data_IF_536514811902
#
_entry.id   IF_536514811902
#
_cell.length_a   1.000
_cell.length_b   1.000
_cell.length_c   1.000
_cell.angle_alpha   90.00
_cell.angle_beta   90.00
_cell.angle_gamma   90.00
#
_symmetry.space_group_name_H-M   'P 1'
#
loop_
_entity.id
_entity.type
_entity.pdbx_description
1 polymer ?
#
# COMPACT_ATOMS: atom_id res chain seq x y z
N UNK A 1 18.95 -0.29 -14.02
CA UNK A 1 18.12 -0.81 -12.77
C UNK A 1 18.54 -2.41 -13.17
N UNK A 2 19.24 -2.93 -11.74
CA UNK A 2 19.57 -4.17 -11.26
C UNK A 2 18.25 -4.49 -10.67
N UNK A 3 17.62 -5.93 -11.48
CA UNK A 3 16.65 -6.64 -10.95
C UNK A 3 17.60 -7.45 -10.05
N UNK A 4 17.64 -7.40 -8.66
CA UNK A 4 17.89 -8.07 -7.68
C UNK A 4 17.25 -9.45 -6.92
N UNK A 5 16.88 -10.28 -7.70
CA UNK A 5 16.13 -11.74 -7.44
C UNK A 5 16.40 -12.38 -6.53
N UNK A 6 15.48 -11.40 -5.34
CA UNK A 6 15.04 -12.37 -4.26
C UNK A 6 14.93 -13.92 -3.70
N UNK A 7 15.30 -14.45 -3.21
CA UNK A 7 15.59 -15.59 -3.02
C UNK A 7 14.12 -16.07 -2.11
N UNK A 8 13.02 -16.35 -3.13
CA UNK A 8 11.54 -17.11 -2.18
C UNK A 8 11.72 -17.64 -0.84
N UNK A 9 11.11 -17.33 0.23
CA UNK A 9 11.25 -18.07 1.47
C UNK A 9 9.94 -18.65 1.18
N UNK A 10 9.43 -19.83 1.35
CA UNK A 10 8.13 -20.38 1.72
C UNK A 10 7.28 -19.79 2.24
N UNK A 11 6.26 -19.41 1.88
CA UNK A 11 4.87 -18.97 2.26
C UNK A 11 4.19 -20.29 2.88
N UNK A 12 4.49 -20.30 3.73
CA UNK A 12 3.75 -21.08 4.85
C UNK A 12 2.36 -20.49 4.94
N UNK A 13 1.13 -21.23 4.47
CA UNK A 13 -0.14 -20.55 5.11
C UNK A 13 -0.55 -21.00 6.45
N UNK A 14 -0.19 -20.41 7.06
CA UNK A 14 -1.02 -21.11 8.40
C UNK A 14 -2.47 -20.47 8.39
N UNK A 15 -3.40 -21.43 8.03
CA UNK A 15 -4.62 -21.36 8.17
C UNK A 15 -4.77 -21.28 10.02
N UNK A 16 -4.78 -20.38 10.42
CA UNK A 16 -5.47 -19.85 12.04
C UNK A 16 -6.96 -19.30 11.33
N UNK A 17 -7.95 -19.85 11.76
CA UNK A 17 -9.18 -19.30 11.80
C UNK A 17 -9.71 -18.33 12.79
N UNK A 18 -9.31 -16.96 12.85
CA UNK A 18 -9.53 -16.50 13.56
C UNK A 18 -10.90 -15.92 14.08
N UNK A 19 -11.37 -15.84 15.35
CA UNK A 19 -12.82 -15.90 15.84
C UNK A 19 -13.12 -14.59 15.37
N UNK A 20 -14.19 -14.46 14.46
CA UNK A 20 -15.33 -13.41 14.38
C UNK A 20 -15.66 -12.57 15.62
N UNK A 21 -14.91 -11.08 15.93
CA UNK A 21 -15.65 -10.02 16.36
C UNK A 21 -16.06 -9.03 15.11
N UNK A 22 -17.11 -9.30 15.22
CA UNK A 22 -17.67 -8.39 14.25
C UNK A 22 -18.29 -7.02 15.47
N UNK A 23 -17.14 -5.97 15.03
CA UNK A 23 -17.50 -4.87 15.60
C UNK A 23 -17.96 -3.90 14.48
N UNK A 24 -19.65 -4.34 14.09
CA UNK A 24 -20.40 -3.26 13.27
C UNK A 24 -20.31 -1.15 13.62
N UNK A 25 -19.48 -0.88 12.90
CA UNK A 25 -18.43 0.06 13.07
C UNK A 25 -19.22 1.29 12.01
N UNK A 26 -19.98 0.76 10.64
CA UNK A 26 -20.93 1.76 10.24
C UNK A 26 -22.05 2.46 10.35
N UNK A 27 -22.39 1.95 12.09
CA UNK A 27 -23.48 2.81 12.97
C UNK A 27 -22.99 3.90 13.08
N UNK A 28 -21.67 3.83 13.74
CA UNK A 28 -21.16 5.34 14.27
C UNK A 28 -21.18 6.58 13.79
N UNK A 29 -20.77 6.76 12.19
CA UNK A 29 -20.65 7.43 11.34
C UNK A 29 -21.93 7.94 10.82
N UNK A 30 -22.93 7.54 10.34
CA UNK A 30 -24.20 7.81 10.12
C UNK A 30 -24.85 8.30 11.17
N UNK A 31 -24.31 7.85 12.25
CA UNK A 31 -24.88 9.40 13.39
C UNK A 31 -24.82 10.49 13.70
N UNK A 32 -22.97 10.60 13.50
CA UNK A 32 -22.66 11.96 13.60
C UNK A 32 -22.98 13.08 12.28
N UNK A 33 -23.04 12.49 11.15
CA UNK A 33 -23.31 13.02 9.30
C UNK A 33 -25.18 13.72 10.03
N UNK A 34 -25.57 12.78 10.57
CA UNK A 34 -27.29 13.13 10.64
C UNK A 34 -27.37 14.22 12.24
N UNK A 35 -26.43 14.03 13.04
CA UNK A 35 -26.27 15.48 13.92
C UNK A 35 -25.76 16.85 13.92
N UNK A 36 -24.61 16.45 12.34
CA UNK A 36 -24.25 17.86 11.96
C UNK A 36 -25.51 18.62 10.97
N UNK A 37 -26.09 17.42 9.94
CA UNK A 37 -27.35 17.86 9.13
C UNK A 37 -28.03 18.37 10.13
N UNK A 38 -28.98 18.07 11.42
CA UNK A 38 -30.10 18.29 11.88
C UNK A 38 -29.15 19.91 12.88
N UNK A 39 -28.26 20.22 12.89
CA UNK A 39 -28.11 21.53 13.35
C UNK A 39 -27.40 22.65 12.29
N UNK A 40 -27.62 22.37 11.15
CA UNK A 40 -27.88 23.15 10.08
C UNK A 40 -29.13 23.36 9.50
N UNK A 41 -30.12 22.35 9.60
CA UNK A 41 -31.14 23.00 9.67
C UNK A 41 -32.51 23.37 10.58
N UNK A 42 -31.77 23.49 12.44
CA UNK A 42 -32.29 24.27 13.16
C UNK A 42 -31.76 25.88 13.12
N UNK A 43 -30.23 25.62 12.46
CA UNK A 43 -29.64 27.26 12.06
C UNK A 43 -30.60 28.12 11.15
N UNK A 44 -31.26 27.13 9.69
CA UNK A 44 -32.34 27.97 8.53
C UNK A 44 -33.65 28.00 9.35
N UNK A 45 -33.91 27.60 10.78
CA UNK A 45 -35.49 27.65 11.04
C UNK A 45 -35.43 29.36 11.87
N UNK A 46 -34.97 29.66 12.19
CA UNK A 46 -34.63 31.12 12.93
C UNK A 46 -34.81 32.44 11.93
N UNK A 47 -34.77 32.08 10.60
CA UNK A 47 -34.78 32.74 9.31
C UNK A 47 -35.30 33.31 8.27
N UNK A 48 -36.72 32.69 8.33
CA UNK A 48 -37.59 32.41 7.08
C UNK A 48 -38.90 32.56 7.23
N UNK A 49 -39.73 33.72 8.01
CA UNK A 49 -41.34 34.47 7.94
C UNK A 49 -41.33 34.47 6.52
N UNK A 50 -42.01 33.87 5.46
CA UNK A 50 -42.57 34.83 4.28
C UNK A 50 -42.63 33.20 3.42
N UNK A 51 -44.21 33.58 3.56
CA UNK A 51 -45.09 32.38 2.79
C UNK A 51 -44.63 32.18 1.22
N UNK A 52 -45.22 31.14 0.11
CA UNK A 52 -46.23 30.89 -0.62
C UNK A 52 -46.15 29.54 -0.85
N UNK A 53 -47.76 29.13 -1.21
CA UNK A 53 -47.91 27.61 -1.70
C UNK A 53 -48.03 27.76 -2.94
N UNK A 54 -47.58 26.51 -3.62
CA UNK A 54 -47.88 25.95 -4.69
C UNK A 54 -47.64 24.40 -5.08
N UNK A 55 -48.36 23.57 -5.03
CA UNK A 55 -48.54 22.27 -5.44
C UNK A 55 -48.38 22.02 -6.66
N UNK A 56 -47.73 21.10 -7.25
CA UNK A 56 -48.56 20.52 -8.60
C UNK A 56 -47.61 19.13 -8.44
N UNK A 57 -48.88 17.46 -8.90
CA UNK A 57 -48.51 16.52 -8.69
C UNK A 57 -47.15 15.72 -10.24
N UNK A 58 -46.77 14.81 -9.16
CA UNK A 58 -46.78 13.37 -10.21
C UNK A 58 -47.16 13.11 -11.52
N UNK A 59 -46.34 12.22 -12.19
CA UNK A 59 -46.41 11.03 -12.80
C UNK A 59 -45.51 10.06 -13.75
N UNK A 60 -45.35 9.01 -12.43
CA UNK A 60 -45.36 8.18 -13.15
C UNK A 60 -45.20 7.45 -14.55
N UNK A 61 -44.28 6.37 -15.38
CA UNK A 61 -44.91 5.71 -16.15
C UNK A 61 -43.87 4.55 -16.58
N UNK A 62 -44.63 3.36 -16.00
CA UNK A 62 -43.80 1.97 -16.37
C UNK A 62 -44.20 1.51 -17.35
N UNK A 63 -43.17 0.74 -18.28
CA UNK A 63 -43.33 -0.99 -18.82
C UNK A 63 -42.34 -1.07 -19.67
N UNK A 64 -41.20 -2.49 -19.25
CA UNK A 64 -41.75 -3.83 -19.40
C UNK A 64 -41.30 -3.95 -21.13
N UNK A 65 -40.28 -4.98 -21.12
CA UNK A 65 -40.39 -5.90 -21.77
C UNK A 65 -39.36 -6.92 -22.26
N UNK A 66 -39.25 -8.22 -22.20
CA UNK A 66 -38.31 -8.97 -22.33
C UNK A 66 -37.48 -9.70 -23.50
N UNK A 67 -37.04 -10.15 -23.74
CA UNK A 67 -36.30 -10.45 -25.25
C UNK A 67 -35.39 -12.32 -24.51
N UNK A 68 -35.45 -13.34 -24.49
CA UNK A 68 -34.67 -14.28 -24.84
C UNK A 68 -34.45 -14.67 -26.47
N UNK A 69 -33.08 -15.23 -25.99
CA UNK A 69 -32.63 -16.62 -26.63
C UNK A 69 -30.94 -17.26 -27.22
N UNK A 70 -30.73 -18.05 -26.57
CA UNK A 70 -29.64 -18.56 -26.81
C UNK A 70 -29.00 -19.12 -28.26
N UNK A 71 -27.84 -19.25 -28.80
CA UNK A 71 -27.50 -20.51 -29.70
C UNK A 71 -26.06 -20.68 -29.64
N UNK A 72 -25.53 -21.77 -29.37
CA UNK A 72 -24.46 -22.09 -29.76
C UNK A 72 -24.02 -22.59 -30.92
N UNK A 73 -22.51 -22.32 -31.20
CA UNK A 73 -22.30 -22.98 -32.44
C UNK A 73 -20.31 -23.28 -32.74
N UNK A 74 -20.36 -24.10 -32.77
CA UNK A 74 -18.79 -25.03 -32.27
C UNK A 74 -17.91 -24.21 -33.43
N UNK A 75 -16.41 -25.05 -33.45
CA UNK A 75 -15.42 -25.75 -34.26
C UNK A 75 -14.17 -24.70 -35.36
N UNK A 76 -12.95 -24.98 -34.76
CA UNK A 76 -11.82 -24.80 -35.40
C UNK A 76 -10.36 -25.29 -34.88
N UNK A 77 -10.21 -26.49 -34.68
CA UNK A 77 -8.93 -27.28 -34.85
C UNK A 77 -7.66 -26.80 -35.53
N UNK A 78 -6.49 -26.90 -35.37
CA UNK A 78 -5.22 -27.49 -35.82
C UNK A 78 -4.10 -27.58 -34.97
N UNK A 79 -3.23 -28.23 -34.64
CA UNK A 79 -1.91 -28.78 -34.28
C UNK A 79 -0.93 -28.90 -35.13
N UNK A 80 0.27 -28.49 -34.13
CA UNK A 80 1.69 -29.04 -35.17
C UNK A 80 2.71 -28.13 -34.58
N UNK A 81 3.80 -28.70 -34.14
CA UNK A 81 4.98 -29.72 -33.79
C UNK A 81 6.02 -29.50 -33.04
N UNK A 82 6.40 -30.25 -32.21
CA UNK A 82 7.45 -30.73 -31.67
C UNK A 82 8.53 -30.93 -32.74
N UNK A 83 9.58 -30.72 -31.38
CA UNK A 83 11.24 -31.23 -31.62
C UNK A 83 11.34 -31.84 -30.12
N UNK A 84 12.17 -32.84 -30.24
CA UNK A 84 12.56 -33.45 -28.59
C UNK A 84 14.19 -32.97 -28.60
N UNK A 85 14.43 -33.49 -27.27
CA UNK A 85 15.06 -34.30 -26.11
C UNK A 85 17.13 -34.14 -26.77
N UNK A 86 18.07 -33.59 -25.72
CA UNK A 86 18.90 -34.61 -25.10
C UNK A 86 20.02 -33.98 -24.42
N UNK A 87 20.56 -34.42 -23.41
CA UNK A 87 20.37 -35.71 -22.58
C UNK A 87 21.62 -35.28 -21.28
N UNK A 88 21.48 -36.69 -20.70
CA UNK A 88 21.95 -36.54 -18.72
C UNK A 88 23.35 -36.60 -18.85
N UNK A 89 24.01 -36.36 -17.54
CA UNK A 89 24.86 -37.25 -17.17
C UNK A 89 26.13 -36.77 -16.75
N UNK A 90 26.42 -36.69 -15.67
CA UNK A 90 27.02 -37.05 -14.42
C UNK A 90 27.47 -36.75 -13.42
N UNK A 91 28.13 -37.16 -11.96
CA UNK A 91 28.65 -37.65 -11.05
C UNK A 91 29.97 -37.03 -10.75
N UNK A 92 30.48 -36.16 -9.73
CA UNK A 92 31.57 -36.62 -8.73
C UNK A 92 33.11 -36.35 -8.89
N UNK A 93 33.35 -35.45 -8.28
CA UNK A 93 34.71 -36.16 -7.37
C UNK A 93 36.21 -36.09 -7.65
N UNK A 94 37.10 -35.20 -7.27
CA UNK A 94 38.56 -35.27 -7.50
C UNK A 94 39.08 -34.24 -6.30
N UNK A 95 39.82 -34.52 -4.90
CA UNK A 95 40.48 -34.41 -3.87
C UNK A 95 42.22 -34.71 -4.28
N UNK A 96 43.04 -33.87 -4.04
CA UNK A 96 44.37 -34.19 -3.34
C UNK A 96 45.24 -33.51 -4.74
N UNK A 97 45.90 -32.40 -4.61
CA UNK A 97 47.44 -32.33 -4.29
C UNK A 97 47.89 -31.05 -3.91
N UNK A 98 48.52 -30.60 -2.66
CA UNK A 98 49.18 -29.58 -2.40
C UNK A 98 50.78 -30.01 -3.57
N UNK A 99 51.54 -29.06 -3.79
CA UNK A 99 52.74 -28.22 -2.92
C UNK A 99 52.52 -26.92 -2.52
N UNK A 100 53.17 -26.46 -1.39
CA UNK A 100 53.74 -25.07 -1.27
C UNK A 100 55.00 -25.09 -2.61
N UNK A 101 55.56 -23.66 -2.71
CA UNK A 101 56.47 -22.84 -2.46
C UNK A 101 56.23 -21.22 -2.62
N UNK A 102 56.81 -20.50 -2.43
CA UNK A 102 57.73 -19.51 -2.67
C UNK A 102 57.24 -18.36 -3.33
N UNK A 103 56.54 -17.26 -3.21
CA UNK A 103 57.74 -16.04 -3.48
C UNK A 103 57.21 -14.68 -2.62
N UNK A 104 57.69 -13.71 -2.34
CA UNK A 104 57.31 -12.58 -1.78
C UNK A 104 56.71 -11.89 -3.11
N UNK A 105 55.39 -11.31 -2.75
CA UNK A 105 55.01 -10.94 -3.42
C UNK A 105 53.98 -9.52 -2.61
N UNK A 106 54.27 -8.49 -2.57
CA UNK A 106 53.78 -7.11 -1.85
C UNK A 106 51.98 -7.03 -1.60
N UNK A 107 51.60 -7.48 -0.60
CA UNK A 107 50.04 -7.02 -0.45
C UNK A 107 50.25 -5.66 -0.45
N UNK A 108 50.17 -4.88 -1.58
CA UNK A 108 49.02 -3.94 -1.41
C UNK A 108 47.80 -3.90 -0.80
N UNK A 109 48.12 -3.69 0.58
CA UNK A 109 46.84 -4.07 1.19
C UNK A 109 45.73 -2.63 0.62
N UNK A 110 45.03 -2.65 -0.04
CA UNK A 110 43.80 -2.32 -0.90
C UNK A 110 42.90 -1.93 0.24
N UNK A 111 42.98 -1.01 1.64
CA UNK A 111 41.78 -1.07 2.29
C UNK A 111 41.10 -0.60 1.49
N UNK A 112 39.97 -1.31 0.89
CA UNK A 112 38.72 -0.54 0.35
C UNK A 112 37.96 -0.14 1.67
N UNK A 113 38.38 1.01 2.14
CA UNK A 113 37.61 2.65 2.33
C UNK A 113 35.63 1.58 2.66
N UNK A 114 35.20 0.92 3.50
CA UNK A 114 33.99 0.91 3.62
C UNK A 114 33.23 2.26 3.81
N UNK A 115 33.24 3.16 2.85
CA UNK A 115 32.26 4.33 2.82
C UNK A 115 31.01 4.19 3.60
N UNK A 116 31.28 4.60 5.12
CA UNK A 116 29.24 4.48 5.65
C UNK A 116 28.75 5.25 4.77
N UNK A 117 27.66 4.49 4.58
CA UNK A 117 26.30 5.08 3.61
C UNK A 117 25.86 6.46 4.57
N UNK A 118 26.15 7.40 3.77
CA UNK A 118 25.46 9.00 4.08
C UNK A 118 24.21 8.59 4.56
N UNK A 119 22.91 9.35 5.54
CA UNK A 119 22.45 9.28 5.61
C UNK A 119 21.38 10.33 4.69
N UNK A 120 20.49 8.70 3.99
CA UNK A 120 19.67 10.24 3.30
C UNK A 120 19.10 11.31 3.54
N UNK A 121 18.81 12.33 2.14
CA UNK A 121 18.57 13.61 2.49
C UNK A 121 17.17 13.75 1.90
N UNK A 122 16.28 14.54 2.50
CA UNK A 122 14.88 15.20 2.20
C UNK A 122 14.55 14.97 0.53
N UNK A 123 15.47 15.84 0.10
CA UNK A 123 15.97 15.61 -1.39
C UNK A 123 15.64 14.23 -2.37
N UNK A 124 16.55 13.58 -1.97
CA UNK A 124 16.34 11.80 -2.36
C UNK A 124 15.50 11.35 -1.77
N UNK A 125 14.89 11.33 -0.64
CA UNK A 125 13.88 10.51 -0.45
C UNK A 125 12.58 11.46 -1.06
N UNK A 126 12.61 12.54 -1.10
CA UNK A 126 11.60 13.25 -2.43
C UNK A 126 11.58 12.47 -3.88
N UNK A 127 12.57 12.43 -4.24
CA UNK A 127 13.08 11.79 -5.65
C UNK A 127 13.17 10.76 -6.20
N UNK A 128 13.43 9.56 -5.08
CA UNK A 128 12.87 7.92 -4.55
C UNK A 128 11.30 8.39 -4.71
N UNK A 129 10.90 8.85 -4.43
CA UNK A 129 9.36 8.61 -3.78
C UNK A 129 8.51 9.25 -5.44
N UNK A 130 9.16 10.29 -6.01
CA UNK A 130 8.22 10.61 -7.89
C UNK A 130 8.87 9.68 -8.06
N UNK A 131 10.48 8.89 -8.28
CA UNK A 131 10.12 7.41 -9.02
C UNK A 131 9.48 6.35 -8.90
N UNK A 132 8.85 6.25 -7.78
CA UNK A 132 7.64 5.42 -7.65
C UNK A 132 6.62 5.26 -8.20
N UNK A 133 5.90 6.65 -8.92
CA UNK A 133 5.19 6.89 -9.32
C UNK A 133 4.49 5.96 -10.39
N UNK A 134 5.94 5.67 -11.31
CA UNK A 134 6.07 5.02 -12.06
C UNK A 134 5.73 3.24 -12.01
N UNK A 135 5.72 2.87 -10.76
CA UNK A 135 5.49 1.35 -10.39
C UNK A 135 4.08 1.48 -9.57
N UNK A 136 4.18 2.75 -8.96
CA UNK A 136 2.38 2.63 -8.29
C UNK A 136 1.36 3.51 -8.68
N UNK A 137 0.85 3.63 -9.75
CA UNK A 137 0.58 4.48 -10.24
C UNK A 137 -0.87 5.35 -9.49
N UNK A 138 -1.38 6.37 -10.24
CA UNK A 138 -2.35 7.09 -9.47
C UNK A 138 -3.89 6.46 -9.70
N UNK A 139 -4.46 5.47 -8.89
CA UNK A 139 -5.54 5.22 -9.20
C UNK A 139 -5.85 4.14 -9.41
N UNK A 140 -4.51 2.98 -9.84
CA UNK A 140 -4.42 1.93 -9.79
C UNK A 140 -4.51 0.95 -8.01
N UNK A 141 -4.48 0.05 -8.46
CA UNK A 141 -4.79 -0.74 -6.87
C UNK A 141 -3.41 -1.91 -6.33
N UNK A 142 -2.85 -1.56 -5.14
CA UNK A 142 -2.01 -2.13 -4.79
C UNK A 142 -2.57 -3.38 -4.07
N UNK A 143 -3.27 -4.45 -5.42
CA UNK A 143 -3.36 -5.96 -5.31
C UNK A 143 -3.19 -6.89 -6.18
N UNK A 144 -3.42 -8.17 -6.03
CA UNK A 144 -3.72 -9.41 -6.82
C UNK A 144 -4.68 -9.80 -7.42
N UNK A 145 -5.45 -9.05 -7.73
CA UNK A 145 -6.84 -9.49 -8.16
C UNK A 145 -6.66 -9.65 -9.38
N UNK A 146 -6.95 -11.19 -9.56
CA UNK A 146 -6.63 -11.78 -11.08
C UNK A 146 -5.33 -12.04 -11.67
N UNK A 147 -4.15 -12.29 -10.85
CA UNK A 147 -2.74 -12.03 -10.99
C UNK A 147 -2.52 -13.54 -10.27
N UNK A 148 -2.01 -14.33 -10.68
CA UNK A 148 -1.72 -15.57 -10.28
C UNK A 148 -0.14 -15.66 -9.86
N UNK A 149 1.06 -15.54 -10.62
CA UNK A 149 1.84 -15.00 -9.84
C UNK A 149 2.28 -13.58 -9.72
N UNK A 150 2.18 -13.05 -8.20
CA UNK A 150 2.36 -11.73 -7.67
C UNK A 150 3.43 -11.91 -6.54
N UNK A 151 3.79 -10.69 -6.36
CA UNK A 151 5.03 -10.20 -5.38
C UNK A 151 4.40 -8.66 -4.52
N UNK A 152 5.30 -7.94 -3.83
CA UNK A 152 4.72 -7.07 -3.18
C UNK A 152 4.42 -5.85 -4.02
N UNK A 153 5.46 -5.83 -5.22
CA UNK A 153 5.22 -4.53 -6.43
C UNK A 153 4.16 -4.99 -7.25
N UNK A 154 2.82 -6.14 -7.33
CA UNK A 154 1.95 -6.37 -8.32
C UNK A 154 1.25 -5.19 -7.72
N UNK A 155 0.11 -4.26 -9.13
CA UNK A 155 -0.83 -3.50 -9.09
C UNK A 155 -1.66 -3.88 -9.94
N UNK A 156 -2.79 -3.41 -9.88
CA UNK A 156 -4.07 -4.07 -10.90
C UNK A 156 -4.92 -2.48 -11.43
N UNK A 157 -5.36 -3.03 -12.28
CA UNK A 157 -6.47 -2.05 -12.77
C UNK A 157 -8.10 -2.63 -12.34
N UNK A 158 -8.12 -3.66 -11.21
CA UNK A 158 -9.30 -3.56 -10.58
C UNK A 158 -9.00 -3.86 -9.22
N UNK A 159 -10.62 -3.56 -8.73
CA UNK A 159 -10.64 -3.42 -6.79
C UNK A 159 -10.40 -4.61 -6.41
N UNK A 160 -9.90 -4.66 -5.29
CA UNK A 160 -10.47 -5.64 -4.29
C UNK A 160 -11.33 -5.90 -3.96
N UNK A 161 -12.29 -7.12 -3.39
CA UNK A 161 -13.49 -7.19 -2.92
C UNK A 161 -13.68 -7.63 -2.11
N UNK A 162 -13.89 -6.67 -1.02
CA UNK A 162 -13.79 -7.21 0.63
C UNK A 162 -14.64 -8.16 1.08
N UNK A 163 -15.82 -7.84 0.56
CA UNK A 163 -17.06 -7.86 0.66
C UNK A 163 -17.53 -9.69 0.44
N UNK A 164 -16.74 -10.35 -0.81
CA UNK A 164 -16.58 -11.37 -1.16
C UNK A 164 -15.21 -12.33 -0.62
N UNK A 165 -14.33 -11.82 -0.79
CA UNK A 165 -12.88 -12.29 -0.75
C UNK A 165 -12.41 -11.73 0.42
N UNK A 166 -12.72 -11.44 1.33
CA UNK A 166 -11.90 -10.44 2.67
C UNK A 166 -10.84 -10.02 1.89
N UNK A 167 -9.83 -9.77 2.94
CA UNK A 167 -8.52 -9.86 1.99
C UNK A 167 -7.45 -10.49 1.11
N UNK A 168 -8.03 -11.45 1.07
CA UNK A 168 -7.32 -12.48 0.14
C UNK A 168 -6.63 -12.23 -1.11
N UNK A 169 -6.99 -11.06 -1.75
CA UNK A 169 -6.34 -10.56 -3.37
C UNK A 169 -5.61 -8.79 -3.24
N UNK A 170 -5.83 -8.92 -1.17
CA UNK A 170 -5.03 -7.62 -0.95
C UNK A 170 -3.56 -7.59 -0.90
N UNK A 171 -2.96 -6.99 -1.52
CA UNK A 171 -0.92 -7.18 -1.21
C UNK A 171 -0.85 -6.73 0.68
N UNK A 172 0.63 -7.90 0.66
CA UNK A 172 0.82 -7.72 2.26
C UNK A 172 2.41 -7.59 1.52
N UNK A 173 2.56 -6.71 3.17
CA UNK A 173 4.14 -6.43 3.50
C UNK A 173 4.37 -6.87 4.97
N UNK A 174 6.09 -7.26 4.36
CA UNK A 174 6.81 -6.92 6.18
C UNK A 174 7.85 -6.48 6.01
N UNK A 175 8.29 -5.42 6.67
CA UNK A 175 9.49 -4.51 6.17
C UNK A 175 9.94 -3.90 7.71
N UNK A 176 11.04 -3.18 7.54
CA UNK A 176 11.98 -2.07 8.07
C UNK A 176 10.85 -1.71 9.75
N UNK A 177 9.33 -1.57 9.62
CA UNK A 177 8.50 -0.89 10.44
C UNK A 177 7.57 -1.72 11.29
N UNK A 178 8.03 -3.46 10.85
CA UNK A 178 6.84 -4.53 11.76
C UNK A 178 6.87 -4.70 12.99
N UNK A 179 8.21 -4.32 13.24
CA UNK A 179 8.56 -4.05 14.63
C UNK A 179 7.10 -3.20 15.82
N UNK A 180 6.92 -2.30 14.91
CA UNK A 180 6.17 -1.08 16.07
C UNK A 180 4.52 -1.85 15.29
N UNK A 181 4.53 -2.52 15.24
CA UNK A 181 3.21 -3.07 14.75
C UNK A 181 3.19 -5.29 14.32
N UNK A 182 3.48 -5.57 15.70
CA UNK A 182 3.51 -6.70 15.71
C UNK A 182 2.00 -7.44 15.71
N UNK A 183 0.85 -6.82 16.18
CA UNK A 183 -0.39 -7.19 15.60
C UNK A 183 -1.00 -7.55 14.38
N UNK A 184 0.09 -6.93 13.50
CA UNK A 184 -0.32 -6.64 12.13
C UNK A 184 0.36 -7.50 11.23
N UNK A 185 0.96 -8.79 11.45
CA UNK A 185 1.74 -9.82 10.51
C UNK A 185 1.44 -10.95 9.79
N UNK A 186 1.41 -10.85 8.28
CA UNK A 186 2.03 -9.49 7.70
C UNK A 186 1.19 -7.83 7.67
N UNK A 187 1.88 -6.88 7.34
CA UNK A 187 1.03 -5.59 7.47
C UNK A 187 0.56 -5.94 5.93
N UNK A 188 -1.03 -5.34 5.65
CA UNK A 188 -1.96 -4.95 4.62
C UNK A 188 -2.45 -3.77 4.24
N UNK A 189 -2.70 -3.42 3.25
CA UNK A 189 -3.40 -2.41 2.93
C UNK A 189 -2.95 -0.82 2.89
N UNK A 190 -3.74 0.41 3.81
CA UNK A 190 -2.84 1.25 4.03
C UNK A 190 -1.61 1.41 4.99
N UNK A 191 -1.22 0.25 6.02
CA UNK A 191 0.35 0.30 6.73
C UNK A 191 0.66 -0.72 6.00
N UNK A 192 0.77 -1.66 5.36
CA UNK A 192 1.53 -2.73 4.32
C UNK A 192 2.30 -1.82 3.06
N UNK A 193 1.32 -1.01 2.80
CA UNK A 193 2.11 0.13 1.09
C UNK A 193 2.58 1.21 2.33
N UNK A 194 2.42 1.62 3.08
CA UNK A 194 3.40 2.78 3.76
C UNK A 194 4.42 1.86 4.24
N UNK A 195 4.64 0.73 4.56
CA UNK A 195 5.72 0.24 4.82
C UNK A 195 6.54 -0.20 4.07
N UNK A 196 6.13 -0.44 2.68
CA UNK A 196 7.03 -0.75 1.72
C UNK A 196 7.60 0.20 0.88
N UNK A 197 7.31 1.14 0.87
CA UNK A 197 7.22 2.79 0.63
C UNK A 197 8.80 3.49 1.28
N UNK A 198 8.40 3.23 2.87
CA UNK A 198 9.35 3.42 3.75
C UNK A 198 10.56 2.69 3.23
N UNK A 199 10.46 1.52 3.26
CA UNK A 199 11.64 0.43 3.46
C UNK A 199 12.35 0.53 1.59
N UNK A 200 11.67 1.37 0.46
CA UNK A 200 11.71 1.56 -0.53
C UNK A 200 12.64 2.95 -0.78
N UNK A 201 12.39 4.28 0.02
CA UNK A 201 12.76 4.95 0.48
C UNK A 201 14.15 4.68 1.16
N UNK A 202 14.47 4.07 2.05
CA UNK A 202 15.29 4.13 3.51
C UNK A 202 16.01 2.82 3.68
N UNK A 203 15.71 2.10 3.18
CA UNK A 203 16.44 0.70 3.38
C UNK A 203 15.45 0.16 4.72
N UNK A 204 15.09 -1.35 4.05
CA UNK A 204 14.67 -2.47 5.80
C UNK A 204 15.53 -2.19 6.86
N UNK A 205 16.64 -2.06 6.74
CA UNK A 205 17.66 -1.71 8.06
C UNK A 205 17.92 -0.69 8.36
N UNK A 206 17.52 1.00 7.67
CA UNK A 206 17.50 1.57 8.24
C UNK A 206 16.78 2.07 9.97
N UNK A 207 17.18 3.26 10.70
CA UNK A 207 16.66 3.06 11.94
C UNK A 207 15.14 3.61 11.87
N UNK A 208 14.46 2.96 12.71
CA UNK A 208 12.88 3.29 13.18
C UNK A 208 12.83 4.19 14.59
N UNK A 209 12.30 5.56 14.55
CA UNK A 209 11.60 6.32 15.45
C UNK A 209 10.65 7.07 15.31
N UNK A 210 9.72 7.16 16.55
CA UNK A 210 8.48 7.52 16.45
C UNK A 210 8.30 9.01 17.42
N UNK A 211 7.60 10.04 17.12
CA UNK A 211 7.09 10.94 17.29
C UNK A 211 5.70 11.39 16.88
N UNK A 212 4.85 12.86 17.82
CA UNK A 212 3.57 13.03 17.88
C UNK A 212 3.38 14.63 17.40
N UNK A 213 4.69 15.15 17.48
CA UNK A 213 4.59 16.59 16.91
C UNK A 213 4.45 16.46 15.56
N UNK A 214 3.21 16.28 14.65
CA UNK A 214 3.52 16.58 13.62
C UNK A 214 4.14 17.76 12.74
N UNK A 215 4.28 18.69 13.51
CA UNK A 215 5.17 20.08 12.65
C UNK A 215 6.39 19.62 12.43
N UNK A 216 7.07 18.62 12.85
CA UNK A 216 8.23 18.16 12.77
C UNK A 216 8.34 17.04 11.09
N UNK A 217 7.34 16.83 10.95
CA UNK A 217 7.22 16.14 9.83
C UNK A 217 8.07 16.31 8.45
N UNK A 218 8.67 15.46 7.89
CA UNK A 218 9.41 15.48 6.69
C UNK A 218 9.03 14.75 5.96
N UNK A 219 9.83 14.79 4.68
CA UNK A 219 9.39 14.07 3.48
C UNK A 219 9.87 12.67 3.80
N UNK A 220 8.73 11.62 2.92
CA UNK A 220 9.57 10.28 3.70
C UNK A 220 8.77 9.78 4.99
N UNK A 221 8.63 10.73 5.61
CA UNK A 221 8.05 10.10 7.01
C UNK A 221 6.31 9.66 6.78
N UNK A 222 5.96 8.16 7.55
CA UNK A 222 5.11 8.15 7.76
C UNK A 222 3.79 8.27 9.00
N UNK A 223 3.06 8.88 8.53
CA UNK A 223 1.70 8.93 8.90
C UNK A 223 0.86 7.84 9.39
N UNK A 224 0.68 7.64 11.08
CA UNK A 224 -0.65 6.34 11.59
C UNK A 224 -1.40 6.97 12.42
N UNK A 225 -2.66 6.81 11.61
CA UNK A 225 -3.62 7.34 12.46
C UNK A 225 -4.27 5.95 13.39
N UNK A 226 -4.00 6.23 14.11
CA UNK A 226 -4.01 4.90 15.41
C UNK A 226 -5.27 4.68 15.56
N UNK A 227 -6.47 5.12 15.67
CA UNK A 227 -8.24 5.03 16.06
C UNK A 227 -8.73 4.63 14.52
N UNK A 228 -8.48 5.30 13.58
CA UNK A 228 -8.76 5.35 12.45
C UNK A 228 -8.16 4.64 11.76
N UNK A 229 -7.05 3.34 12.02
CA UNK A 229 -6.63 2.28 11.63
C UNK A 229 -6.05 2.75 10.12
N UNK A 230 -5.59 4.39 9.73
CA UNK A 230 -5.43 4.66 8.22
C UNK A 230 -3.20 5.32 8.11
N UNK A 231 -2.77 4.66 7.26
CA UNK A 231 -1.57 4.65 6.95
C UNK A 231 -1.26 5.52 6.18
N UNK A 232 -0.50 6.61 6.17
CA UNK A 232 0.10 7.71 4.69
C UNK A 232 1.33 8.01 4.76
N UNK A 233 2.12 8.50 3.80
CA UNK A 233 3.71 8.59 3.86
C UNK A 233 3.43 9.98 3.06
N UNK A 234 4.64 11.06 3.58
CA UNK A 234 4.79 12.47 3.68
C UNK A 234 5.40 12.75 1.94
N UNK A 235 4.58 13.20 1.11
CA UNK A 235 5.26 13.97 -0.18
C UNK A 235 6.64 15.09 -0.07
N UNK A 236 5.37 16.16 0.23
CA UNK A 236 6.22 17.00 0.43
C UNK A 236 5.42 17.85 1.71
N UNK A 237 6.18 18.78 2.22
CA UNK A 237 6.00 20.09 3.81
C UNK A 237 5.99 21.39 2.96
N UNK A 238 5.07 22.14 3.33
CA UNK A 238 5.12 23.74 3.11
C UNK A 238 4.33 24.43 4.01
N UNK A 239 4.63 25.73 4.00
CA UNK A 239 3.78 26.54 4.98
C UNK A 239 2.21 26.47 4.87
N UNK A 240 1.94 25.57 3.91
CA UNK A 240 -0.08 25.36 4.37
C UNK A 240 -0.31 24.69 4.70
N UNK A 241 0.50 22.96 4.48
CA UNK A 241 0.28 21.63 5.50
C UNK A 241 1.36 21.04 4.45
N UNK A 242 0.72 19.93 4.17
CA UNK A 242 1.96 18.74 3.52
C UNK A 242 0.70 18.18 2.69
N UNK A 243 1.43 16.66 1.46
CA UNK A 243 0.44 16.24 0.59
C UNK A 243 1.61 14.86 0.81
N UNK A 244 0.60 13.74 0.70
CA UNK A 244 0.72 12.01 0.96
C UNK A 244 0.73 11.35 0.06
N UNK A 245 1.42 10.35 0.15
CA UNK A 245 0.70 8.95 -0.45
C UNK A 245 -0.04 8.30 0.29
N UNK A 246 -1.11 7.85 -0.47
CA UNK A 246 -1.49 6.31 0.18
C UNK A 246 -2.11 5.23 -0.64
N UNK A 247 -2.15 4.21 0.17
CA UNK A 247 -2.98 3.47 -0.64
C UNK A 247 -4.39 3.12 0.35
N UNK A 248 -5.53 2.85 -0.13
CA UNK A 248 -7.11 2.01 0.72
C UNK A 248 -7.70 3.54 1.13
N UNK A 249 -7.63 4.69 1.12
CA UNK A 249 -8.35 5.96 1.53
C UNK A 249 -9.41 5.21 1.73
N UNK A 250 -10.19 5.13 1.17
CA UNK A 250 -11.27 4.52 0.77
C UNK A 250 -12.03 3.77 2.03
N UNK A 251 -11.02 3.03 2.71
CA UNK A 251 -11.39 1.54 3.33
C UNK A 251 -11.69 0.83 2.84
N UNK A 252 -11.77 0.35 1.76
CA UNK A 252 -12.61 -0.56 0.57
C UNK A 252 -11.68 -1.49 -0.32
N UNK A 253 -10.96 -0.48 -1.27
CA UNK A 253 -10.60 -0.55 -2.18
C UNK A 253 -8.78 -1.30 -2.32
N UNK A 254 -8.13 -1.16 -1.78
CA UNK A 254 -6.62 -0.35 -1.85
C UNK A 254 -6.02 0.34 -3.08
N UNK A 255 -6.75 1.25 -3.34
CA UNK A 255 -6.44 2.34 -4.11
C UNK A 255 -5.51 3.20 -3.66
N UNK A 256 -4.86 3.62 -4.71
CA UNK A 256 -3.44 4.39 -4.42
C UNK A 256 -3.78 5.73 -4.97
N UNK A 257 -3.64 6.41 -4.24
CA UNK A 257 -3.85 7.88 -4.43
C UNK A 257 -2.37 9.05 -3.90
N UNK A 258 -2.07 9.62 -4.72
CA UNK A 258 -1.28 10.49 -4.84
C UNK A 258 -1.60 12.27 -4.81
N UNK A 259 -0.66 12.96 -3.87
CA UNK A 259 -1.19 14.01 -3.97
C UNK A 259 -2.09 14.72 -3.26
N UNK A 260 -2.62 13.84 -2.35
CA UNK A 260 -3.71 14.14 -1.09
C UNK A 260 -3.15 15.69 -0.63
N UNK A 261 -3.90 16.19 -0.37
CA UNK A 261 -3.45 17.82 0.47
C UNK A 261 -4.01 17.53 1.79
N UNK A 262 -3.40 17.75 2.92
CA UNK A 262 -3.84 17.68 4.15
C UNK A 262 -2.98 19.51 4.86
N UNK A 263 -4.02 19.94 5.16
CA UNK A 263 -3.46 21.40 5.52
C UNK A 263 -3.17 20.91 7.25
N UNK A 264 -2.34 22.29 7.52
CA UNK A 264 -2.03 22.11 9.20
C UNK A 264 -3.27 21.90 9.89
N UNK A 265 -4.83 22.87 9.22
CA UNK A 265 -5.66 22.42 10.56
C UNK A 265 -6.29 21.27 10.63
N UNK A 266 -6.20 20.58 9.39
CA UNK A 266 -6.44 18.95 9.13
C UNK A 266 -5.34 18.33 10.25
N UNK A 267 -4.78 18.10 10.33
CA UNK A 267 -3.33 17.41 10.61
C UNK A 267 -3.66 17.95 12.32
N UNK A 268 -3.60 19.01 12.99
CA UNK A 268 -4.08 19.40 13.90
C UNK A 268 -5.47 19.01 14.77
N UNK A 269 -6.57 18.38 13.72
CA UNK A 269 -8.19 18.16 14.31
C UNK A 269 -7.91 16.45 14.35
N UNK A 270 -6.99 15.94 13.92
CA UNK A 270 -6.69 14.70 13.66
C UNK A 270 -5.41 14.26 15.17
N UNK A 271 -4.69 14.72 15.09
CA UNK A 271 -3.72 14.93 16.23
C UNK A 271 -2.95 14.37 17.03
N UNK A 272 -4.75 13.87 17.86
CA UNK A 272 -4.65 12.88 19.48
C UNK A 272 -4.67 11.43 18.96
N UNK A 273 -4.57 11.31 17.45
CA UNK A 273 -4.62 9.39 17.21
C UNK A 273 -3.00 9.63 16.53
N UNK A 274 -2.23 10.74 16.31
CA UNK A 274 -1.46 10.90 14.88
C UNK A 274 -0.22 9.73 15.49
N UNK A 275 0.25 9.31 15.36
CA UNK A 275 1.78 8.81 15.48
C UNK A 275 2.87 8.92 14.18
N UNK A 276 4.14 9.66 14.70
CA UNK A 276 4.70 9.91 13.33
C UNK A 276 5.58 8.71 12.72
N UNK A 277 6.17 8.27 11.82
CA UNK A 277 7.45 7.22 12.31
C UNK A 277 8.37 8.05 11.41
N UNK A 278 9.47 8.58 11.57
CA UNK A 278 11.05 8.85 10.67
C UNK A 278 11.95 7.56 10.83
N UNK A 279 12.15 7.18 9.51
CA UNK A 279 13.43 6.83 9.24
C UNK A 279 14.87 7.11 9.04
N UNK A 280 14.99 8.83 9.35
CA UNK A 280 16.24 9.19 9.24
C UNK A 280 16.65 9.32 10.89
N UNK A 281 18.00 9.04 10.61
CA UNK A 281 18.99 9.26 11.90
C UNK A 281 18.31 10.82 12.98
N UNK A 282 18.89 10.82 14.05
CA UNK A 282 18.68 11.57 15.45
C UNK A 282 19.80 12.49 15.21
#
# INVERSE_FOLDING_TARGET
MFRLRRTKRPVVHSRHGWPNRSWHIPALMGAVCLLLAASLALGVMELGTGGSAASVQEAASVESAQGEEESETEAGVSQAALWEEAALSEASSAVESAPEESSQGAVDFAVSYYEEPQPITEEEAAATLESLRDTFPEGAYWNHVGVEDWDEFTVTDSPCQHDLYWDAYCNTYTGGIQELFPQFEPMEQCLGFAALLSDLVFGEDAPVSTFTDYTQLRVGDNIRLELTEHSMVVLTVDGEGITVVECNSDYEHCRISWDRFLSWDDLAATRYEMECITRYEE
#
